data_IF_505542998260
#
_entry.id   IF_505542998260
#
_cell.length_a   1.000
_cell.length_b   1.000
_cell.length_c   1.000
_cell.angle_alpha   90.00
_cell.angle_beta   90.00
_cell.angle_gamma   90.00
#
_symmetry.space_group_name_H-M   'P 1'
#
loop_
_entity.id
_entity.type
_entity.pdbx_description
1 polymer ?
#
# COMPACT_ATOMS: atom_id res chain seq x y z
N UNK A 1 6.85 10.59 24.62
CA UNK A 1 6.04 11.38 25.36
C UNK A 1 5.54 12.61 24.40
N UNK A 2 4.44 12.91 24.71
CA UNK A 2 3.82 13.87 23.92
C UNK A 2 3.95 15.66 23.72
N UNK A 3 3.72 16.32 22.71
CA UNK A 3 3.95 17.80 22.82
C UNK A 3 2.75 18.74 23.62
N UNK A 4 2.95 19.07 24.23
CA UNK A 4 1.93 20.07 24.46
C UNK A 4 1.09 20.79 23.54
N UNK A 5 -0.19 20.81 24.04
CA UNK A 5 -1.40 21.32 22.58
C UNK A 5 -1.22 22.77 22.51
N UNK A 6 -1.30 22.92 21.06
CA UNK A 6 -1.14 23.78 20.37
C UNK A 6 -3.27 24.08 20.30
N UNK A 7 -1.95 25.44 21.33
CA UNK A 7 -3.80 26.50 22.03
C UNK A 7 -3.86 27.62 20.48
N UNK A 8 -4.62 27.99 19.82
CA UNK A 8 -4.97 28.96 19.16
C UNK A 8 -4.85 30.22 20.08
N UNK A 9 -4.75 30.42 21.12
CA UNK A 9 -4.42 31.83 22.09
C UNK A 9 -2.85 31.55 21.86
N UNK A 10 -2.15 30.99 22.01
CA UNK A 10 -0.93 31.33 21.67
C UNK A 10 -0.33 31.70 20.55
N UNK A 11 -0.86 31.44 19.34
CA UNK A 11 -0.84 32.16 18.28
C UNK A 11 -0.96 33.64 18.28
N UNK A 12 -1.60 34.35 19.37
CA UNK A 12 -1.13 35.71 18.90
C UNK A 12 -0.02 36.50 20.45
N UNK A 13 0.37 35.26 20.69
CA UNK A 13 1.16 35.32 22.24
C UNK A 13 2.64 35.71 20.99
N UNK A 14 2.82 34.75 20.06
CA UNK A 14 3.96 33.99 19.35
C UNK A 14 5.74 33.64 20.17
N UNK A 15 4.70 33.16 21.22
CA UNK A 15 5.93 33.20 22.45
C UNK A 15 7.40 32.23 21.52
N UNK A 16 8.21 32.29 21.83
CA UNK A 16 9.28 31.38 21.48
C UNK A 16 8.83 29.78 22.00
N UNK A 17 8.21 29.79 23.20
CA UNK A 17 8.15 28.38 23.36
C UNK A 17 7.01 27.49 22.42
N UNK A 18 6.23 28.87 22.23
CA UNK A 18 5.27 28.39 20.95
C UNK A 18 5.77 27.92 19.61
N UNK A 19 6.18 28.86 19.42
CA UNK A 19 7.48 28.50 17.67
C UNK A 19 8.19 27.27 18.10
N UNK A 20 8.29 26.76 19.13
CA UNK A 20 9.21 25.32 19.36
C UNK A 20 8.47 24.60 19.37
N UNK A 21 7.17 24.57 19.76
CA UNK A 21 6.32 22.99 19.68
C UNK A 21 5.77 23.21 18.81
N UNK A 22 5.26 24.29 17.60
CA UNK A 22 4.64 24.33 16.38
C UNK A 22 5.88 23.81 15.66
N UNK A 23 6.84 23.79 15.67
CA UNK A 23 8.20 23.24 14.68
C UNK A 23 8.27 22.11 15.03
N UNK A 24 7.94 21.57 16.64
CA UNK A 24 8.05 20.01 16.96
C UNK A 24 7.09 19.28 16.23
N UNK A 25 5.55 19.70 15.84
CA UNK A 25 4.61 19.41 15.24
C UNK A 25 4.80 18.89 13.72
N UNK A 26 5.68 19.84 13.27
CA UNK A 26 5.91 20.16 11.83
C UNK A 26 7.07 18.72 11.86
N UNK A 27 7.63 18.68 12.48
CA UNK A 27 8.60 18.05 12.04
C UNK A 27 7.69 16.34 12.81
N UNK A 28 7.11 16.26 13.76
CA UNK A 28 6.31 14.58 13.52
C UNK A 28 5.35 14.34 12.56
N UNK A 29 4.56 15.75 11.81
CA UNK A 29 4.16 15.63 10.63
C UNK A 29 4.92 14.79 9.36
N UNK A 30 6.36 15.28 9.21
CA UNK A 30 7.04 14.77 7.91
C UNK A 30 7.32 13.50 8.21
N UNK A 31 7.79 13.40 9.39
CA UNK A 31 8.60 11.88 9.90
C UNK A 31 7.16 11.03 9.31
N UNK A 32 6.27 11.16 10.00
CA UNK A 32 4.57 10.27 10.01
C UNK A 32 4.77 10.16 8.39
N UNK A 33 4.57 11.52 7.49
CA UNK A 33 4.55 10.64 5.86
C UNK A 33 5.60 10.57 5.42
N UNK A 34 6.66 10.85 5.77
CA UNK A 34 7.88 9.60 5.13
C UNK A 34 7.62 8.16 5.20
N UNK A 35 7.31 8.02 6.69
CA UNK A 35 6.82 6.39 6.96
C UNK A 35 5.93 5.76 6.65
N UNK A 36 4.41 6.97 6.06
CA UNK A 36 3.21 6.37 5.21
C UNK A 36 3.52 6.41 3.85
N UNK A 37 5.01 7.31 2.89
CA UNK A 37 4.98 6.67 1.61
C UNK A 37 5.61 5.42 1.86
N UNK A 38 6.50 5.37 2.57
CA UNK A 38 7.08 4.46 2.42
C UNK A 38 6.57 2.68 2.85
N UNK A 39 5.57 2.74 3.64
CA UNK A 39 4.45 1.85 3.78
C UNK A 39 3.52 1.62 2.64
N UNK A 40 3.40 2.66 1.86
CA UNK A 40 2.68 2.57 0.72
C UNK A 40 3.16 2.01 -0.46
N UNK A 41 4.73 2.20 -0.50
CA UNK A 41 5.04 1.68 -1.50
C UNK A 41 5.83 0.15 -1.13
N UNK A 42 5.87 -0.31 -0.16
CA UNK A 42 6.01 -1.45 0.52
C UNK A 42 4.78 -2.61 0.36
N UNK A 43 4.06 -1.90 0.65
CA UNK A 43 2.37 -2.62 -0.01
C UNK A 43 2.35 -2.64 -1.31
N UNK A 44 2.89 -1.60 -2.17
CA UNK A 44 2.53 -1.71 -3.56
C UNK A 44 3.51 -2.75 -4.38
N UNK A 45 4.96 -3.15 -3.76
CA UNK A 45 6.16 -3.75 -3.75
C UNK A 45 5.33 -5.44 -3.49
N UNK A 46 4.62 -5.46 -2.60
CA UNK A 46 3.84 -6.89 -2.92
C UNK A 46 2.50 -7.24 -3.83
N UNK A 47 2.26 -6.07 -3.84
CA UNK A 47 0.97 -6.37 -4.91
C UNK A 47 1.73 -6.45 -6.02
N UNK A 48 3.10 -6.01 -6.56
CA UNK A 48 3.89 -5.94 -7.84
C UNK A 48 4.42 -7.79 -7.67
N UNK A 49 4.97 -8.36 -6.63
CA UNK A 49 5.28 -9.66 -6.75
C UNK A 49 4.58 -10.86 -6.58
N UNK A 50 2.84 -10.07 -5.88
CA UNK A 50 1.67 -11.66 -6.38
C UNK A 50 1.63 -11.39 -7.83
N UNK A 51 1.83 -10.20 -8.63
CA UNK A 51 1.73 -10.41 -10.01
C UNK A 51 2.20 -10.96 -10.68
N UNK A 52 4.04 -10.52 -10.53
CA UNK A 52 4.97 -11.65 -11.01
C UNK A 52 5.35 -13.26 -10.95
N UNK A 53 4.27 -13.73 -9.68
CA UNK A 53 3.99 -15.26 -9.23
C UNK A 53 2.99 -15.40 -10.18
N UNK A 54 1.74 -14.61 -10.12
CA UNK A 54 0.86 -14.93 -11.13
C UNK A 54 1.27 -15.17 -12.81
N UNK A 55 2.06 -14.63 -13.13
CA UNK A 55 2.48 -14.64 -14.56
C UNK A 55 3.26 -15.75 -14.89
N UNK A 56 4.39 -16.34 -13.61
CA UNK A 56 4.92 -17.30 -13.81
C UNK A 56 4.42 -18.55 -13.55
N UNK A 57 2.66 -18.64 -12.82
CA UNK A 57 2.58 -20.01 -12.84
C UNK A 57 1.30 -19.90 -14.06
N UNK A 58 0.75 -18.49 -14.55
CA UNK A 58 0.21 -18.60 -16.06
C UNK A 58 1.35 -19.25 -17.19
N UNK A 59 2.58 -18.95 -16.97
CA UNK A 59 3.31 -19.38 -18.34
C UNK A 59 3.55 -20.66 -18.01
N UNK A 60 4.36 -21.65 -17.11
CA UNK A 60 4.04 -22.80 -16.70
C UNK A 60 3.12 -23.26 -16.76
N UNK A 61 1.40 -23.38 -16.33
CA UNK A 61 0.21 -23.86 -16.90
C UNK A 61 0.32 -24.26 -18.63
N UNK A 62 0.68 -22.74 -18.80
CA UNK A 62 1.04 -22.91 -20.97
C UNK A 62 1.64 -24.09 -20.71
N UNK A 63 3.09 -24.08 -20.98
CA UNK A 63 3.96 -25.34 -20.90
C UNK A 63 3.44 -26.79 -20.61
N UNK A 64 2.59 -26.95 -19.47
CA UNK A 64 1.78 -28.23 -19.47
C UNK A 64 0.82 -28.38 -20.25
N UNK A 65 0.17 -27.35 -20.38
CA UNK A 65 -0.74 -27.64 -21.83
C UNK A 65 -0.41 -28.07 -22.98
N UNK A 66 1.18 -27.64 -23.09
CA UNK A 66 1.70 -27.69 -24.50
C UNK A 66 2.53 -28.69 -24.83
N UNK A 67 2.40 -29.65 -23.29
CA UNK A 67 3.45 -30.80 -23.14
C UNK A 67 2.79 -31.83 -24.24
N UNK A 68 3.91 -32.29 -24.95
CA UNK A 68 3.29 -33.85 -25.91
C UNK A 68 4.64 -34.58 -26.04
N UNK A 69 4.59 -36.19 -25.87
CA UNK A 69 5.65 -36.62 -25.59
C UNK A 69 5.87 -37.27 -27.09
N UNK A 70 6.82 -36.73 -27.60
CA UNK A 70 7.81 -37.32 -29.15
C UNK A 70 7.63 -38.95 -28.48
N UNK A 71 6.34 -39.54 -29.96
CA UNK A 71 6.87 -41.30 -30.06
C UNK A 71 7.51 -41.49 -30.75
N UNK A 72 8.14 -42.77 -30.70
CA UNK A 72 9.02 -43.72 -31.42
C UNK A 72 7.70 -44.78 -32.03
N UNK A 73 7.64 -45.18 -32.83
CA UNK A 73 6.42 -46.14 -33.66
C UNK A 73 5.42 -45.45 -34.45
N UNK A 74 4.44 -45.84 -34.72
CA UNK A 74 3.14 -45.43 -35.07
C UNK A 74 1.91 -44.83 -34.01
N UNK A 75 2.13 -44.98 -32.80
CA UNK A 75 1.08 -44.10 -32.15
C UNK A 75 1.46 -44.27 -30.58
N UNK A 76 1.07 -43.23 -29.71
CA UNK A 76 1.56 -42.99 -28.50
C UNK A 76 1.06 -44.16 -27.27
N UNK A 77 1.41 -44.63 -26.43
CA UNK A 77 0.86 -45.80 -25.69
C UNK A 77 0.06 -45.10 -24.59
N UNK A 78 -1.23 -45.66 -24.07
CA UNK A 78 -1.77 -45.46 -22.98
C UNK A 78 -0.90 -44.54 -21.59
N UNK A 79 -0.23 -44.86 -21.36
CA UNK A 79 0.71 -44.49 -20.26
C UNK A 79 1.14 -43.10 -20.91
N UNK A 80 1.38 -42.75 -21.76
CA UNK A 80 1.77 -41.18 -22.63
C UNK A 80 0.58 -40.53 -22.64
N UNK A 81 -0.41 -41.22 -23.35
CA UNK A 81 -2.38 -40.59 -23.23
C UNK A 81 -2.19 -39.88 -21.89
N UNK A 82 -2.50 -40.84 -20.78
CA UNK A 82 -2.88 -40.75 -19.29
C UNK A 82 -2.29 -39.41 -18.65
N UNK A 83 -0.37 -39.27 -19.45
CA UNK A 83 0.71 -38.45 -18.47
C UNK A 83 -0.13 -36.99 -19.14
N UNK A 84 -0.06 -36.86 -20.63
CA UNK A 84 -0.70 -35.99 -21.20
C UNK A 84 -2.03 -35.65 -20.63
N UNK A 85 -2.91 -35.88 -20.53
CA UNK A 85 -4.27 -35.33 -20.07
C UNK A 85 -3.65 -35.45 -18.80
N UNK A 86 -2.92 -35.90 -17.90
CA UNK A 86 -3.03 -35.31 -16.36
C UNK A 86 -2.10 -33.94 -16.60
N UNK A 87 -1.56 -33.80 -17.48
CA UNK A 87 -1.06 -32.58 -17.62
C UNK A 87 -1.70 -31.47 -18.08
N UNK A 88 -3.18 -31.70 -18.95
CA UNK A 88 -3.60 -30.40 -19.49
C UNK A 88 -4.63 -30.40 -18.10
N UNK A 89 -4.91 -31.32 -17.19
CA UNK A 89 -6.08 -30.98 -15.78
C UNK A 89 -5.17 -30.20 -15.20
N UNK A 90 -3.87 -30.20 -14.95
CA UNK A 90 -2.85 -29.50 -13.89
C UNK A 90 -2.72 -28.20 -14.82
N UNK A 91 -2.73 -28.14 -15.87
CA UNK A 91 -2.87 -26.44 -16.25
C UNK A 91 -4.10 -26.01 -16.29
N UNK A 92 -4.97 -26.40 -16.60
CA UNK A 92 -6.45 -26.15 -16.20
C UNK A 92 -6.78 -25.27 -15.42
N UNK A 93 -6.67 -26.12 -14.06
CA UNK A 93 -6.77 -25.68 -12.82
C UNK A 93 -5.48 -24.54 -12.33
N UNK A 94 -4.49 -24.52 -12.75
CA UNK A 94 -3.28 -23.61 -12.24
C UNK A 94 -4.08 -21.99 -13.38
N UNK A 95 -4.76 -22.02 -14.40
CA UNK A 95 -4.75 -21.43 -15.00
C UNK A 95 -6.15 -20.60 -14.26
N UNK A 96 -7.60 -21.61 -13.95
CA UNK A 96 -8.47 -20.73 -13.03
C UNK A 96 -7.91 -20.43 -11.61
N UNK A 97 -7.17 -20.97 -11.16
CA UNK A 97 -6.60 -20.46 -10.03
C UNK A 97 -5.90 -19.00 -9.55
N UNK A 98 -4.99 -18.40 -11.20
CA UNK A 98 -4.67 -17.69 -11.53
C UNK A 98 -5.29 -16.58 -12.16
N UNK A 99 -6.44 -17.06 -12.51
CA UNK A 99 -7.56 -16.10 -13.34
C UNK A 99 -8.23 -15.05 -12.15
N UNK A 100 -8.80 -15.96 -10.63
CA UNK A 100 -9.67 -15.43 -10.07
C UNK A 100 -8.38 -14.59 -9.00
N UNK A 101 -7.22 -14.94 -9.10
CA UNK A 101 -6.67 -14.15 -8.01
C UNK A 101 -6.08 -12.87 -9.11
N UNK A 102 -5.71 -12.76 -10.17
CA UNK A 102 -5.50 -11.79 -11.13
C UNK A 102 -6.83 -10.81 -10.78
N UNK A 103 -8.16 -11.08 -10.82
CA UNK A 103 -9.34 -10.33 -10.95
C UNK A 103 -9.30 -9.28 -9.46
N UNK A 104 -9.50 -10.33 -8.45
CA UNK A 104 -9.54 -10.12 -7.03
C UNK A 104 -8.23 -8.93 -7.00
N UNK A 105 -7.18 -9.11 -7.23
CA UNK A 105 -5.62 -7.96 -7.34
C UNK A 105 -6.46 -6.20 -8.09
N UNK A 106 -6.94 -6.98 -9.52
CA UNK A 106 -7.03 -6.17 -9.95
C UNK A 106 -8.61 -5.04 -9.41
N UNK A 107 -9.54 -5.62 -8.69
CA UNK A 107 -10.39 -4.99 -8.02
C UNK A 107 -10.25 -4.65 -6.79
N UNK A 108 -9.19 -5.05 -6.17
CA UNK A 108 -8.56 -3.95 -4.78
C UNK A 108 -7.76 -2.77 -5.65
N UNK A 109 -7.05 -2.81 -6.52
CA UNK A 109 -6.13 -1.76 -6.95
C UNK A 109 -7.15 -0.16 -7.17
N UNK A 110 -8.48 -1.05 -8.04
CA UNK A 110 -9.32 0.48 -8.46
C UNK A 110 -10.14 0.35 -6.58
N UNK A 111 -10.30 0.13 -6.21
CA UNK A 111 -10.77 0.57 -4.64
C UNK A 111 -9.67 1.63 -4.05
N UNK A 112 -8.47 1.00 -3.72
CA UNK A 112 -7.38 1.75 -3.17
C UNK A 112 -7.04 3.33 -3.93
N UNK A 113 -6.88 3.12 -5.09
CA UNK A 113 -6.88 4.36 -5.71
C UNK A 113 -7.49 5.60 -5.81
N UNK A 114 -8.82 4.81 -4.83
CA UNK A 114 -10.10 5.97 -4.25
C UNK A 114 -9.81 6.86 -3.07
N UNK A 115 -9.22 6.49 -2.22
CA UNK A 115 -8.40 6.59 -1.03
C UNK A 115 -7.67 8.15 -1.15
N UNK A 116 -7.91 9.00 -0.76
CA UNK A 116 -7.33 10.50 -1.32
C UNK A 116 -6.31 10.77 -0.31
N UNK A 117 -5.86 10.31 0.54
CA UNK A 117 -4.38 10.27 1.27
C UNK A 117 -3.29 11.31 0.47
N UNK A 118 -3.19 11.45 -0.32
CA UNK A 118 -2.16 12.25 -1.24
C UNK A 118 -2.45 13.77 -0.78
N UNK A 119 -4.19 13.98 -1.14
CA UNK A 119 -4.60 15.16 -1.29
C UNK A 119 -4.21 15.80 -0.06
N UNK A 120 -3.96 15.39 1.20
CA UNK A 120 -4.05 15.95 2.60
C UNK A 120 -2.76 16.21 2.68
N UNK A 121 -1.59 16.00 1.99
CA UNK A 121 -0.13 16.03 2.16
C UNK A 121 0.25 17.50 1.22
N UNK A 122 -0.16 17.86 0.19
CA UNK A 122 -0.70 18.81 -0.95
C UNK A 122 -0.46 20.21 0.03
N UNK A 123 -1.46 20.14 0.82
CA UNK A 123 -1.34 21.79 1.77
C UNK A 123 -0.64 22.15 2.49
N UNK A 124 0.73 20.92 2.79
CA UNK A 124 2.05 21.18 3.91
C UNK A 124 2.85 22.00 2.52
N UNK A 125 2.97 21.24 1.57
CA UNK A 125 3.72 21.94 1.06
C UNK A 125 3.62 22.78 -0.23
N UNK A 126 2.35 23.35 0.17
CA UNK A 126 2.20 24.63 -0.23
C UNK A 126 2.40 26.13 0.39
N UNK A 127 2.64 25.50 1.93
CA UNK A 127 3.12 26.74 3.23
C UNK A 127 4.45 26.73 3.61
N UNK A 128 5.09 26.12 2.86
CA UNK A 128 6.24 26.05 2.40
C UNK A 128 6.66 27.53 1.52
N UNK A 129 6.28 27.54 0.99
CA UNK A 129 6.06 28.54 -0.70
C UNK A 129 5.47 29.86 0.26
N UNK A 130 5.06 30.49 1.19
CA UNK A 130 5.12 31.40 2.28
C UNK A 130 5.76 32.03 3.15
N UNK A 131 6.04 30.63 3.74
CA UNK A 131 6.82 31.20 4.73
C UNK A 131 8.90 31.34 4.11
N UNK A 132 8.86 30.78 2.99
CA UNK A 132 10.28 31.55 2.28
C UNK A 132 10.05 32.62 1.87
N UNK A 133 8.86 33.37 1.89
CA UNK A 133 8.50 35.05 1.07
C UNK A 133 8.70 35.59 2.26
N UNK A 134 8.49 34.93 3.53
CA UNK A 134 8.19 35.81 4.45
C UNK A 134 9.85 35.48 5.60
N UNK A 135 10.92 36.30 5.46
CA UNK A 135 11.73 36.42 6.13
C UNK A 135 11.26 37.14 7.58
N UNK A 136 10.10 36.65 8.22
CA UNK A 136 9.24 37.53 9.30
C UNK A 136 10.17 37.25 10.60
N UNK A 137 10.85 35.66 10.87
CA UNK A 137 11.22 35.65 11.80
C UNK A 137 13.38 35.71 12.35
N UNK A 138 13.20 36.59 11.24
CA UNK A 138 14.62 37.46 11.77
C UNK A 138 14.44 38.94 13.02
N UNK A 139 15.57 39.42 13.98
CA UNK A 139 15.24 40.50 14.73
C UNK A 139 16.77 41.55 14.22
N UNK A 140 15.15 42.10 13.15
CA UNK A 140 15.76 43.70 12.77
C UNK A 140 15.41 44.89 13.54
N UNK A 141 15.91 44.79 14.75
CA UNK A 141 16.33 45.99 15.46
C UNK A 141 16.95 46.97 14.22
N UNK A 142 16.20 48.14 14.04
CA UNK A 142 16.57 49.08 13.80
C UNK A 142 15.77 50.49 13.18
N UNK A 143 15.69 51.16 14.24
CA UNK A 143 15.18 53.05 14.20
C UNK A 143 14.19 53.18 13.01
N UNK A 144 13.12 53.86 13.50
CA UNK A 144 12.68 54.70 12.49
C UNK A 144 11.82 55.64 12.90
N UNK A 145 11.88 56.84 13.71
CA UNK A 145 11.16 58.24 14.01
C UNK A 145 10.43 58.80 12.58
N UNK A 146 9.42 59.28 13.06
CA UNK A 146 8.87 60.34 11.94
C UNK A 146 8.22 59.41 10.35
N UNK A 147 7.30 58.63 11.17
CA UNK A 147 6.20 58.31 10.14
C UNK A 147 4.92 57.37 10.63
N UNK A 148 4.50 57.90 12.10
CA UNK A 148 3.95 57.12 13.41
C UNK A 148 2.50 56.83 13.16
N UNK A 149 1.85 57.72 12.52
CA UNK A 149 0.15 57.29 12.06
C UNK A 149 -0.33 56.37 11.26
N UNK A 150 0.64 56.22 10.48
CA UNK A 150 0.44 55.38 8.46
C UNK A 150 1.34 54.41 9.16
N UNK A 151 2.26 54.49 9.65
CA UNK A 151 3.46 53.10 10.13
C UNK A 151 1.70 52.15 11.15
N UNK A 152 1.50 52.53 12.04
CA UNK A 152 1.02 52.26 13.24
C UNK A 152 -0.33 51.39 12.48
N UNK A 153 -1.09 52.20 11.63
CA UNK A 153 -2.13 51.62 10.80
C UNK A 153 -1.93 50.34 10.31
N UNK A 154 -0.80 50.53 9.60
CA UNK A 154 0.28 49.51 8.57
C UNK A 154 0.34 48.64 9.32
N UNK A 155 0.79 48.63 10.53
CA UNK A 155 1.28 47.56 11.50
C UNK A 155 0.75 46.61 12.00
N UNK A 156 -1.06 47.42 12.86
CA UNK A 156 -1.56 47.02 12.99
C UNK A 156 -2.41 45.88 11.88
N UNK A 157 -3.02 46.51 10.88
CA UNK A 157 -2.96 45.01 9.77
C UNK A 157 -2.31 44.02 9.58
N UNK A 158 -0.97 44.75 9.41
CA UNK A 158 0.18 43.17 9.58
C UNK A 158 0.09 42.32 10.46
N UNK A 159 -0.20 42.80 12.21
CA UNK A 159 -0.27 41.95 13.12
C UNK A 159 -1.53 41.46 13.35
N UNK A 160 -3.02 41.89 12.58
CA UNK A 160 -4.23 40.65 12.14
C UNK A 160 -3.87 39.82 11.44
N UNK A 161 -3.09 39.81 10.26
CA UNK A 161 -3.25 39.58 9.15
C UNK A 161 -1.97 37.57 9.94
N UNK A 162 -0.87 38.50 10.30
CA UNK A 162 -0.14 37.24 11.04
C UNK A 162 -0.84 36.07 11.83
N UNK A 163 -1.71 36.88 12.98
CA UNK A 163 -2.43 36.43 13.71
C UNK A 163 -3.34 35.55 13.14
N UNK A 164 -4.60 35.99 11.89
CA UNK A 164 -5.14 35.07 11.16
C UNK A 164 -4.66 33.80 10.27
N UNK A 165 -3.43 34.09 9.55
CA UNK A 165 -2.61 33.24 9.24
C UNK A 165 -2.14 32.44 10.08
N UNK A 166 -1.55 32.57 11.28
CA UNK A 166 -0.73 31.81 12.67
C UNK A 166 -2.41 30.91 13.03
N UNK A 167 -3.52 31.18 13.33
CA UNK A 167 -4.69 30.49 14.14
C UNK A 167 -5.30 29.23 12.59
N UNK A 168 -4.83 30.03 11.24
CA UNK A 168 -5.06 29.51 10.11
C UNK A 168 -4.61 27.75 10.07
N UNK A 169 -3.01 28.05 10.09
CA UNK A 169 -1.87 27.24 10.26
C UNK A 169 -1.90 26.03 11.47
N UNK A 170 -2.21 26.65 12.53
CA UNK A 170 -2.59 25.47 13.39
C UNK A 170 -3.68 24.92 13.48
N UNK A 171 -4.83 25.72 12.44
CA UNK A 171 -6.23 24.29 12.43
C UNK A 171 -5.67 23.47 11.24
N UNK A 172 -5.07 23.78 10.44
CA UNK A 172 -4.48 22.70 9.35
C UNK A 172 -3.72 21.90 9.99
N UNK A 173 -3.02 22.64 11.07
CA UNK A 173 -1.88 21.08 11.48
C UNK A 173 -2.95 20.13 12.99
N UNK A 174 -3.53 20.72 13.22
CA UNK A 174 -4.93 19.84 14.52
C UNK A 174 -5.95 18.91 12.95
N UNK A 175 -5.98 19.18 11.68
CA UNK A 175 -7.02 18.88 11.17
C UNK A 175 -6.21 17.34 10.09
N UNK A 176 -4.65 17.74 10.07
CA UNK A 176 -3.80 16.64 9.77
C UNK A 176 -3.51 15.78 10.96
N UNK A 177 -3.79 15.75 11.74
CA UNK A 177 -3.50 15.04 13.33
C UNK A 177 -4.66 14.25 13.36
N UNK A 178 -6.07 14.73 12.87
CA UNK A 178 -7.38 14.16 13.21
C UNK A 178 -7.12 13.47 12.48
N UNK A 179 -7.24 13.52 10.84
CA UNK A 179 -7.02 12.80 9.56
C UNK A 179 -6.25 11.49 9.68
N UNK A 180 -5.10 12.27 10.28
CA UNK A 180 -4.11 10.70 9.59
C UNK A 180 -4.36 9.64 10.91
N UNK A 181 -4.90 9.79 12.05
CA UNK A 181 -5.54 8.18 12.68
C UNK A 181 -6.05 7.85 12.03
N UNK A 182 -7.13 8.18 10.70
CA UNK A 182 -7.64 7.20 9.77
C UNK A 182 -7.35 7.16 9.01
N UNK A 183 -6.95 7.99 7.92
CA UNK A 183 -6.34 7.53 6.79
C UNK A 183 -5.66 6.53 6.23
N UNK A 184 -4.64 6.33 7.39
CA UNK A 184 -4.18 5.27 7.39
C UNK A 184 -4.36 3.74 7.52
N UNK A 185 -5.34 3.64 8.30
CA UNK A 185 -5.90 2.54 8.86
C UNK A 185 -6.72 1.62 7.92
N UNK A 186 -7.67 2.32 7.33
CA UNK A 186 -8.43 1.98 5.84
C UNK A 186 -7.50 1.48 4.75
N UNK A 187 -6.50 1.69 4.17
CA UNK A 187 -6.03 1.51 3.08
C UNK A 187 -4.90 0.00 3.65
N UNK A 188 -4.35 -0.09 5.00
CA UNK A 188 -3.55 -1.14 5.58
C UNK A 188 -4.35 -2.31 5.60
N UNK A 189 -5.60 -1.59 6.54
CA UNK A 189 -6.85 -2.46 6.57
C UNK A 189 -7.40 -3.55 5.10
N UNK A 190 -7.34 -2.94 4.15
CA UNK A 190 -7.77 -3.32 2.99
C UNK A 190 -6.85 -4.02 2.31
N UNK A 191 -5.50 -3.93 2.27
CA UNK A 191 -4.46 -4.57 1.87
C UNK A 191 -4.42 -6.06 2.84
N UNK A 192 -4.26 -5.91 4.33
CA UNK A 192 -4.69 -7.21 4.47
C UNK A 192 -5.42 -8.05 4.43
N UNK A 193 -7.01 -7.21 4.54
CA UNK A 193 -7.82 -8.20 3.84
C UNK A 193 -7.72 -8.72 2.87
N UNK A 194 -7.08 -7.55 1.41
CA UNK A 194 -7.06 -8.50 0.03
C UNK A 194 -6.16 -10.04 0.28
N UNK A 195 -5.02 -9.53 1.11
CA UNK A 195 -4.17 -11.09 1.28
C UNK A 195 -4.72 -11.85 1.74
N UNK A 196 -5.54 -11.90 3.03
CA UNK A 196 -5.91 -13.04 3.48
C UNK A 196 -6.83 -13.77 2.70
N UNK A 197 -7.49 -13.14 2.01
CA UNK A 197 -8.80 -13.18 0.83
C UNK A 197 -8.01 -14.28 -0.62
N UNK A 198 -7.01 -13.46 -0.89
CA UNK A 198 -6.72 -14.25 -1.83
C UNK A 198 -5.75 -15.75 -0.95
N UNK A 199 -5.26 -16.13 -0.22
CA UNK A 199 -4.88 -17.22 0.72
C UNK A 199 -6.14 -17.91 0.80
N UNK A 200 -7.41 -17.35 1.36
CA UNK A 200 -8.62 -17.99 1.36
C UNK A 200 -8.78 -18.97 0.09
N UNK A 201 -8.79 -18.26 -1.05
CA UNK A 201 -8.64 -18.72 -2.29
C UNK A 201 -8.04 -19.82 -2.82
N UNK A 202 -6.82 -19.87 -2.47
CA UNK A 202 -5.96 -20.71 -2.67
C UNK A 202 -6.23 -22.35 -1.80
N UNK A 203 -6.94 -22.09 -0.92
CA UNK A 203 -7.74 -22.99 0.21
C UNK A 203 -8.81 -23.46 -0.70
N UNK A 204 -9.53 -22.83 -0.99
CA UNK A 204 -11.17 -23.13 -1.48
C UNK A 204 -10.73 -23.81 -3.19
N UNK A 205 -9.36 -23.56 -3.81
CA UNK A 205 -9.44 -24.11 -4.77
C UNK A 205 -8.50 -25.39 -4.65
N UNK A 206 -7.65 -25.53 -3.36
CA UNK A 206 -6.87 -26.81 -3.18
C UNK A 206 -7.98 -27.39 -2.50
N UNK A 207 -9.14 -27.45 -2.10
CA UNK A 207 -10.17 -28.58 -2.07
C UNK A 207 -10.87 -28.90 -3.04
N UNK A 208 -11.04 -27.71 -3.84
CA UNK A 208 -11.93 -28.45 -5.11
C UNK A 208 -10.93 -29.43 -6.34
N UNK A 209 -9.72 -29.23 -6.18
CA UNK A 209 -8.57 -30.22 -6.33
C UNK A 209 -8.44 -31.89 -6.26
N UNK A 210 -8.59 -31.81 -4.79
CA UNK A 210 -8.51 -33.28 -3.46
C UNK A 210 -8.99 -34.35 -4.38
N UNK A 211 -9.90 -34.60 -5.42
CA UNK A 211 -10.85 -35.79 -5.95
C UNK A 211 -9.99 -35.98 -6.77
N UNK A 212 -9.88 -35.19 -7.58
CA UNK A 212 -8.94 -35.45 -8.93
C UNK A 212 -7.25 -36.21 -8.48
N UNK A 213 -6.48 -35.46 -7.35
CA UNK A 213 -5.81 -35.79 -6.87
C UNK A 213 -5.49 -37.32 -6.28
N UNK A 214 -6.84 -37.69 -5.61
CA UNK A 214 -6.79 -38.72 -4.87
C UNK A 214 -6.88 -39.71 -6.14
N UNK A 215 -7.63 -39.64 -7.39
CA UNK A 215 -7.67 -40.69 -8.45
C UNK A 215 -6.68 -40.56 -9.33
N UNK A 216 -5.41 -39.79 -9.56
CA UNK A 216 -4.56 -39.88 -9.94
C UNK A 216 -3.64 -40.58 -9.05
N UNK A 217 -3.49 -40.29 -7.89
CA UNK A 217 -2.69 -41.30 -7.23
C UNK A 217 -2.74 -42.37 -6.89
N UNK A 218 -4.17 -43.11 -7.04
CA UNK A 218 -4.64 -44.39 -7.43
C UNK A 218 -3.88 -44.98 -8.52
N UNK A 219 -4.06 -44.14 -9.86
CA UNK A 219 -3.70 -44.44 -10.84
C UNK A 219 -2.15 -45.04 -10.81
N UNK A 220 -1.21 -44.02 -10.38
CA UNK A 220 0.49 -44.19 -10.34
C UNK A 220 0.62 -45.04 -9.74
N UNK A 221 -0.27 -45.37 -8.49
CA UNK A 221 0.26 -46.34 -7.42
C UNK A 221 0.09 -48.44 -8.72
N UNK A 222 -0.67 -47.96 -9.41
CA UNK A 222 -1.19 -48.75 -10.18
C UNK A 222 -0.13 -49.57 -11.71
N UNK A 223 0.34 -48.26 -12.02
CA UNK A 223 1.40 -48.54 -12.88
C UNK A 223 2.67 -48.49 -12.24
N UNK A 224 3.23 -47.53 -11.42
CA UNK A 224 4.55 -48.08 -11.15
C UNK A 224 4.72 -49.41 -9.86
N UNK A 225 3.71 -50.04 -9.49
CA UNK A 225 4.27 -50.90 -8.56
C UNK A 225 4.83 -50.54 -6.53
N UNK A 226 4.78 -49.21 -6.83
CA UNK A 226 5.11 -48.76 -5.86
C UNK A 226 4.52 -47.95 -4.17
N UNK A 227 4.18 -48.65 -3.61
CA UNK A 227 2.92 -48.04 -2.49
C UNK A 227 3.88 -46.66 -1.74
N UNK A 228 4.46 -45.94 -1.97
CA UNK A 228 5.02 -44.62 -1.70
C UNK A 228 4.11 -43.62 -1.79
N UNK A 229 4.13 -42.70 -0.73
CA UNK A 229 3.29 -41.78 -0.95
C UNK A 229 3.91 -40.73 -1.58
N UNK A 230 4.45 -40.81 -2.93
CA UNK A 230 5.51 -39.53 -3.17
C UNK A 230 5.08 -38.21 -3.11
N UNK A 231 4.00 -37.72 -2.73
CA UNK A 231 3.28 -36.33 -2.12
C UNK A 231 3.50 -35.95 -0.33
N UNK A 232 4.06 -37.28 0.09
CA UNK A 232 4.04 -36.69 1.68
C UNK A 232 5.32 -35.79 2.20
N UNK A 233 5.73 -34.87 1.00
CA UNK A 233 7.31 -34.34 1.26
C UNK A 233 6.82 -33.03 0.38
N UNK A 234 5.71 -32.84 0.17
CA UNK A 234 5.03 -31.36 -0.62
C UNK A 234 4.24 -30.85 0.78
N UNK A 235 4.70 -30.67 1.88
CA UNK A 235 4.04 -30.25 3.46
C UNK A 235 5.00 -28.66 2.54
N UNK A 236 4.38 -27.85 1.96
CA UNK A 236 5.09 -26.60 1.28
C UNK A 236 3.74 -26.09 1.48
N UNK A 237 3.35 -25.48 2.38
CA UNK A 237 2.42 -24.19 2.96
C UNK A 237 2.30 -24.74 4.54
#
# INVERSE_FOLDING_TARGET
MGHPPLEFSDCYKDSPDFRETLKSYEVELDRTNKSLKELIKDGNSVITAIKGYSLAVQKFSQTLSAFQFDFIGDSLTDDEINIAESFQEFSGLLQEVEHDRMMLVGYQRASSRRSGVVEAFRIGSLLQRETDSNAVFGPTGKQFSLFSLKADDLLDRERVNFYESSVEYVYQIHQVQDRKKFDVVEPVLAFLHSILTLNNLTVEMTQDFMPYKQELQLSLQNVSGVTGNCWGELNIF
#
